data_IF_760188975499
#
_entry.id   IF_760188975499
#
_cell.length_a   1.000
_cell.length_b   1.000
_cell.length_c   1.000
_cell.angle_alpha   90.00
_cell.angle_beta   90.00
_cell.angle_gamma   90.00
#
_symmetry.space_group_name_H-M   'P 1'
#
loop_
_entity.id
_entity.type
_entity.pdbx_description
1 polymer ?
#
# COMPACT_ATOMS: atom_id res chain seq x y z
N UNK A 1 1.55 6.15 -16.40
CA UNK A 1 0.21 6.94 -17.38
C UNK A 1 -0.81 6.18 -16.76
N UNK A 2 -1.66 6.19 -15.20
CA UNK A 2 -2.71 5.30 -14.75
C UNK A 2 -4.57 6.18 -14.66
N UNK A 3 -4.46 7.62 -15.35
CA UNK A 3 -5.64 7.40 -15.42
C UNK A 3 -6.37 8.23 -16.90
N UNK A 4 -5.77 7.82 -17.80
CA UNK A 4 -6.27 7.97 -18.87
C UNK A 4 -6.92 6.72 -19.78
N UNK A 5 -6.59 5.62 -19.91
CA UNK A 5 -7.52 4.13 -19.96
C UNK A 5 -9.27 4.21 -20.06
N UNK A 6 -9.52 4.33 -20.87
CA UNK A 6 -10.80 4.26 -21.38
C UNK A 6 -11.50 2.62 -20.16
N UNK A 7 -12.90 3.28 -19.44
CA UNK A 7 -13.87 1.97 -18.85
C UNK A 7 -12.77 1.93 -17.34
N UNK A 8 -11.09 1.47 -17.42
CA UNK A 8 -10.39 0.86 -16.48
C UNK A 8 -11.37 1.70 -14.90
N UNK A 9 -11.33 2.90 -14.84
CA UNK A 9 -11.90 3.23 -13.53
C UNK A 9 -13.27 2.64 -13.53
N UNK A 10 -13.97 2.25 -14.32
CA UNK A 10 -15.35 2.26 -14.39
C UNK A 10 -15.42 0.67 -13.75
N UNK A 11 -14.81 -0.45 -14.73
CA UNK A 11 -14.27 -1.19 -14.16
C UNK A 11 -13.48 -1.94 -12.67
N UNK A 12 -12.69 -1.28 -11.76
CA UNK A 12 -12.68 -0.63 -11.14
C UNK A 12 -13.15 -0.51 -9.84
N UNK A 13 -14.20 0.78 -9.77
CA UNK A 13 -14.93 0.61 -9.21
C UNK A 13 -16.30 -0.46 -8.84
N UNK A 14 -16.45 -0.97 -10.05
CA UNK A 14 -17.31 -2.06 -10.24
C UNK A 14 -16.85 -3.05 -9.08
N UNK A 15 -15.76 -3.64 -8.85
CA UNK A 15 -14.74 -4.17 -8.52
C UNK A 15 -15.06 -3.95 -7.01
N UNK A 16 -14.25 -2.92 -6.77
CA UNK A 16 -14.38 -1.98 -5.12
C UNK A 16 -15.77 -1.88 -4.17
N UNK A 17 -17.23 -1.80 -5.16
CA UNK A 17 -18.23 -1.69 -4.69
C UNK A 17 -18.94 -3.10 -4.15
N UNK A 18 -18.49 -4.09 -4.64
CA UNK A 18 -18.71 -5.61 -3.73
C UNK A 18 -18.29 -5.15 -2.54
N UNK A 19 -17.20 -4.42 -1.88
CA UNK A 19 -16.52 -4.50 -0.53
C UNK A 19 -17.09 -2.84 0.36
N UNK A 20 -16.47 -2.11 -0.67
CA UNK A 20 -16.60 -0.60 -0.32
C UNK A 20 -17.94 0.16 -0.39
N UNK A 21 -18.78 0.39 0.40
CA UNK A 21 -20.07 0.96 0.54
C UNK A 21 -19.62 2.63 0.76
N UNK A 22 -20.89 3.26 0.77
CA UNK A 22 -20.69 4.85 0.74
C UNK A 22 -20.52 4.91 2.89
N UNK A 23 -19.45 5.46 2.80
CA UNK A 23 -19.12 5.70 4.13
C UNK A 23 -18.06 4.64 4.84
N UNK A 24 -17.80 3.83 4.14
CA UNK A 24 -16.79 3.04 4.55
C UNK A 24 -15.65 3.18 4.37
N UNK A 25 -14.41 2.96 5.37
CA UNK A 25 -13.43 3.07 5.92
C UNK A 25 -12.63 2.15 5.24
N UNK A 26 -11.15 2.90 4.22
CA UNK A 26 -10.52 1.79 3.67
C UNK A 26 -8.87 2.58 3.53
N UNK A 27 -8.13 1.62 3.75
CA UNK A 27 -6.54 1.78 4.35
C UNK A 27 -6.14 1.38 2.65
N UNK A 28 -4.97 2.16 2.00
CA UNK A 28 -4.36 2.21 0.86
C UNK A 28 -2.90 2.06 1.11
N UNK A 29 -1.95 0.86 1.57
CA UNK A 29 -1.24 0.82 1.85
C UNK A 29 -0.31 1.15 0.57
N UNK A 30 0.59 1.66 0.51
CA UNK A 30 1.73 1.65 -0.82
C UNK A 30 0.59 2.53 -1.84
N UNK A 31 0.13 3.93 -1.24
CA UNK A 31 -0.78 4.79 -2.19
C UNK A 31 -0.26 5.37 -3.54
N UNK A 32 1.25 5.46 -3.20
CA UNK A 32 1.59 5.90 -4.32
C UNK A 32 1.15 7.43 -5.30
N UNK A 33 0.33 7.51 -6.25
CA UNK A 33 0.00 8.50 -7.00
C UNK A 33 -1.69 8.55 -6.67
N UNK A 34 -1.79 7.72 -5.67
CA UNK A 34 -3.22 8.05 -5.39
C UNK A 34 -4.55 7.56 -6.01
N UNK A 35 -4.27 6.24 -7.05
CA UNK A 35 -5.13 5.73 -7.46
C UNK A 35 -6.44 4.70 -7.10
N UNK A 36 -6.62 4.20 -5.52
CA UNK A 36 -7.21 3.54 -4.96
C UNK A 36 -8.35 4.42 -4.43
N UNK A 37 -7.42 6.03 -3.82
CA UNK A 37 -8.10 6.83 -3.32
C UNK A 37 -8.68 7.40 -3.94
N UNK A 38 -8.55 7.50 -5.28
CA UNK A 38 -9.56 8.43 -6.45
C UNK A 38 -10.72 7.22 -6.64
N UNK A 39 -10.68 5.72 -7.12
CA UNK A 39 -11.66 4.81 -6.76
C UNK A 39 -12.69 5.25 -5.70
N UNK A 40 -12.02 4.62 -4.71
CA UNK A 40 -12.68 4.49 -2.94
C UNK A 40 -13.60 6.06 -2.59
N UNK A 41 -12.90 6.98 -3.19
CA UNK A 41 -13.44 8.62 -2.75
C UNK A 41 -15.02 8.33 -3.97
N UNK A 42 -14.39 7.94 -5.18
CA UNK A 42 -15.62 8.12 -6.31
C UNK A 42 -17.41 7.24 -5.23
N UNK A 43 -16.53 5.89 -4.82
CA UNK A 43 -17.38 5.21 -4.06
C UNK A 43 -18.15 6.23 -2.43
N UNK A 44 -17.75 7.15 -2.41
CA UNK A 44 -18.19 7.62 -1.02
C UNK A 44 -17.30 7.32 -0.08
N UNK A 45 -16.45 6.63 -0.32
CA UNK A 45 -15.22 5.82 1.32
C UNK A 45 -14.64 6.96 1.94
N UNK A 46 -14.44 6.91 3.15
CA UNK A 46 -13.33 7.52 3.71
C UNK A 46 -12.26 7.05 3.11
N UNK A 47 -10.75 7.32 3.39
CA UNK A 47 -9.79 6.51 2.85
C UNK A 47 -8.47 6.99 3.75
N UNK A 48 -7.71 6.35 4.33
CA UNK A 48 -6.34 6.82 4.92
C UNK A 48 -5.28 6.02 3.92
N UNK A 49 -4.16 7.02 3.28
CA UNK A 49 -3.71 6.51 2.15
C UNK A 49 -2.14 6.56 2.69
N UNK A 50 -1.27 5.66 2.62
CA UNK A 50 -0.32 5.64 3.79
C UNK A 50 1.21 5.24 2.75
N UNK A 51 1.59 6.42 2.92
CA UNK A 51 2.91 6.58 1.71
C UNK A 51 3.82 7.19 2.37
N UNK A 52 5.01 6.26 2.22
CA UNK A 52 6.54 6.78 2.93
C UNK A 52 7.20 7.67 1.96
N UNK A 53 7.08 7.88 0.85
CA UNK A 53 8.04 8.32 -0.43
C UNK A 53 7.48 9.87 -0.24
N UNK A 54 8.47 10.99 0.29
CA UNK A 54 8.19 12.24 0.08
C UNK A 54 7.31 12.95 -0.97
N UNK A 55 7.96 12.38 -2.53
CA UNK A 55 7.32 12.46 -3.87
C UNK A 55 5.89 12.23 -3.81
N UNK A 56 5.61 10.73 -3.50
CA UNK A 56 4.34 10.71 -3.82
C UNK A 56 3.53 11.17 -2.75
N UNK A 57 3.86 11.46 -1.58
CA UNK A 57 2.93 12.45 -0.15
C UNK A 57 2.72 13.59 -1.26
N UNK A 58 3.68 14.72 -1.51
CA UNK A 58 3.58 15.69 -2.18
C UNK A 58 2.43 15.76 -3.51
N UNK A 59 2.11 14.44 -4.11
CA UNK A 59 1.25 14.41 -5.01
C UNK A 59 0.06 13.73 -4.28
N UNK A 60 -0.28 13.57 -3.58
CA UNK A 60 -1.40 12.98 -2.84
C UNK A 60 -1.73 14.46 -2.21
N UNK A 61 -1.45 14.92 -1.52
CA UNK A 61 -1.61 16.41 -0.75
C UNK A 61 -1.87 17.22 -1.86
N UNK A 62 -1.58 17.40 -3.17
CA UNK A 62 -1.95 18.56 -4.29
C UNK A 62 -3.05 17.72 -4.63
N UNK A 63 -3.41 16.43 -4.41
CA UNK A 63 -5.08 16.09 -5.52
C UNK A 63 -5.85 15.54 -4.55
N UNK A 64 -5.52 15.20 -2.89
CA UNK A 64 -6.34 14.96 -2.20
C UNK A 64 -6.26 15.71 -0.56
N UNK A 65 -5.43 16.68 -0.48
CA UNK A 65 -4.98 17.65 0.95
C UNK A 65 -6.13 18.27 1.36
N UNK A 66 -7.12 18.47 0.24
CA UNK A 66 -8.40 19.84 0.42
C UNK A 66 -9.80 18.46 0.37
N UNK A 67 -9.43 17.53 0.42
CA UNK A 67 -10.70 15.90 0.45
C UNK A 67 -10.92 15.80 2.02
N UNK A 68 -11.64 16.91 3.00
CA UNK A 68 -12.15 16.19 4.17
C UNK A 68 -12.43 14.35 4.74
N UNK A 69 -12.52 13.70 3.10
CA UNK A 69 -13.03 12.38 3.14
C UNK A 69 -11.21 11.77 2.78
N UNK A 70 -10.03 11.91 3.09
CA UNK A 70 -9.00 11.59 2.66
C UNK A 70 -7.90 12.07 3.96
N UNK A 71 -7.51 10.98 4.76
CA UNK A 71 -6.06 11.64 5.32
C UNK A 71 -4.92 11.03 4.77
N UNK A 72 -4.03 11.75 4.93
CA UNK A 72 -2.40 11.44 4.13
C UNK A 72 -1.71 10.91 5.43
N UNK A 73 -1.25 9.81 5.25
CA UNK A 73 0.18 9.13 6.26
C UNK A 73 1.01 8.65 5.70
N UNK A 74 2.28 9.98 5.68
CA UNK A 74 3.56 10.35 5.35
C UNK A 74 4.35 8.83 6.21
N UNK A 75 4.33 7.51 6.00
CA UNK A 75 4.85 6.63 7.16
C UNK A 75 4.77 5.74 6.39
N UNK A 76 5.99 4.70 6.56
CA UNK A 76 6.17 3.46 6.13
C UNK A 76 4.98 1.88 6.84
N UNK A 77 4.50 1.28 6.56
CA UNK A 77 3.92 0.08 7.14
C UNK A 77 4.66 -1.07 7.65
N UNK A 78 4.82 -1.47 8.46
CA UNK A 78 5.53 -2.66 8.93
C UNK A 78 5.66 -3.40 10.14
N UNK A 79 5.97 -4.10 10.58
CA UNK A 79 5.77 -4.86 11.87
C UNK A 79 5.60 -4.71 13.30
N UNK A 80 6.20 -3.39 13.52
CA UNK A 80 6.91 -2.59 14.75
C UNK A 80 6.50 -1.70 14.27
N UNK A 81 6.19 -0.60 15.25
CA UNK A 81 6.81 0.99 15.09
C UNK A 81 8.05 1.34 15.08
N UNK A 82 8.55 2.24 14.63
CA UNK A 82 10.01 2.76 14.36
C UNK A 82 10.38 3.96 13.27
N UNK A 83 11.49 3.15 12.65
CA UNK A 83 11.74 3.99 11.16
C UNK A 83 12.65 2.90 10.67
N UNK A 84 12.35 2.67 9.54
CA UNK A 84 13.19 1.71 8.57
C UNK A 84 13.92 2.81 7.44
N UNK A 85 14.79 2.13 6.76
CA UNK A 85 15.60 2.84 5.25
C UNK A 85 14.86 1.75 4.13
N UNK A 86 14.00 3.41 3.64
CA UNK A 86 13.57 3.19 1.99
C UNK A 86 14.53 3.32 0.99
N UNK A 87 14.34 2.32 -0.04
CA UNK A 87 15.36 2.23 -0.98
C UNK A 87 14.68 2.91 -1.97
N UNK A 88 14.83 3.28 -2.63
CA UNK A 88 14.21 4.14 -4.04
C UNK A 88 15.18 4.43 -4.96
N UNK A 89 14.43 3.94 -6.32
CA UNK A 89 14.83 4.29 -7.63
C UNK A 89 14.79 5.18 -8.30
N UNK A 90 15.82 5.99 -8.23
CA UNK A 90 15.86 7.18 -8.99
C UNK A 90 14.93 7.24 -10.53
N UNK A 91 15.46 6.30 -11.21
CA UNK A 91 14.91 6.24 -12.71
C UNK A 91 13.98 5.35 -12.88
N UNK A 92 13.33 4.85 -12.32
CA UNK A 92 12.14 3.29 -12.15
C UNK A 92 11.36 4.23 -10.29
N UNK A 93 11.08 5.79 -10.27
CA UNK A 93 10.49 5.63 -8.90
C UNK A 93 9.38 5.14 -8.85
N UNK A 94 8.81 4.03 -9.39
CA UNK A 94 7.35 3.47 -8.67
C UNK A 94 7.97 1.92 -8.63
N UNK A 95 8.82 1.59 -8.40
CA UNK A 95 9.65 0.37 -7.57
C UNK A 95 10.44 0.48 -6.42
N UNK A 96 9.59 0.88 -5.02
CA UNK A 96 10.31 1.57 -4.18
C UNK A 96 10.11 0.06 -2.94
N UNK A 97 11.06 -0.31 -2.50
CA UNK A 97 10.75 -0.94 -1.38
C UNK A 97 11.59 -0.84 -0.12
N UNK A 98 11.23 -1.52 1.17
CA UNK A 98 12.07 -1.17 2.28
C UNK A 98 12.38 -3.05 2.68
N UNK A 99 12.34 -3.71 1.46
CA UNK A 99 12.79 -4.88 1.98
C UNK A 99 14.51 -5.17 1.02
N UNK A 100 15.29 -5.16 1.29
CA UNK A 100 17.07 -5.10 0.36
C UNK A 100 17.30 -6.54 -0.02
N UNK A 101 16.21 -7.82 0.61
CA UNK A 101 16.44 -8.85 0.30
C UNK A 101 15.55 -9.51 -1.11
N UNK A 102 14.87 -8.14 -1.20
CA UNK A 102 13.62 -8.20 -2.31
C UNK A 102 14.50 -7.56 -3.85
N UNK A 103 14.97 -6.48 -3.81
CA UNK A 103 15.53 -5.76 -4.33
C UNK A 103 16.63 -6.85 -4.79
N UNK A 104 17.39 -7.50 -3.96
CA UNK A 104 18.32 -8.77 -4.30
C UNK A 104 18.06 -9.74 -5.77
N UNK A 105 16.81 -10.39 -5.41
CA UNK A 105 16.21 -11.38 -5.99
C UNK A 105 15.80 -10.68 -7.27
N UNK A 106 14.83 -9.50 -7.05
CA UNK A 106 14.06 -8.87 -8.35
C UNK A 106 15.25 -8.63 -9.66
N UNK A 107 16.49 -8.03 -9.18
CA UNK A 107 17.02 -7.59 -10.12
C UNK A 107 18.09 -8.45 -10.85
N UNK A 108 17.81 -10.02 -10.52
CA UNK A 108 17.51 -10.80 -12.17
C UNK A 108 16.77 -11.30 -12.98
N UNK A 109 15.38 -10.98 -12.46
CA UNK A 109 14.02 -10.89 -13.40
C UNK A 109 14.11 -10.23 -14.39
N UNK A 110 13.48 -10.57 -15.65
CA UNK A 110 13.29 -9.90 -17.15
C UNK A 110 12.47 -8.75 -16.59
N UNK A 111 12.30 -7.49 -16.63
CA UNK A 111 11.99 -6.33 -16.27
C UNK A 111 12.41 -5.18 -15.31
N UNK A 112 13.42 -6.01 -14.41
CA UNK A 112 13.91 -5.15 -13.77
C UNK A 112 15.19 -5.08 -13.67
N UNK A 113 15.73 -5.17 -14.66
CA UNK A 113 17.33 -5.63 -15.37
C UNK A 113 18.51 -4.16 -14.69
N UNK A 114 17.71 -2.57 -15.05
CA UNK A 114 17.94 -1.72 -15.48
C UNK A 114 17.87 -0.73 -14.17
N UNK A 115 16.88 -1.46 -13.38
CA UNK A 115 16.76 -0.63 -12.32
C UNK A 115 17.37 -0.26 -10.74
N UNK A 116 18.06 0.88 -10.66
CA UNK A 116 18.88 1.37 -9.58
C UNK A 116 18.15 1.96 -8.66
N UNK A 117 18.54 1.75 -7.95
CA UNK A 117 18.40 1.59 -6.06
C UNK A 117 19.12 2.33 -5.59
N UNK A 118 19.70 4.15 -5.82
CA UNK A 118 20.23 4.85 -5.84
C UNK A 118 20.45 5.85 -4.50
N UNK A 119 19.06 5.72 -4.12
CA UNK A 119 18.48 6.83 -2.87
C UNK A 119 18.06 5.68 -1.81
N UNK A 120 18.71 5.92 -0.41
CA UNK A 120 18.21 5.57 0.79
C UNK A 120 17.37 6.81 1.23
N UNK A 121 16.67 6.63 2.22
CA UNK A 121 15.71 6.98 3.02
C UNK A 121 15.62 6.61 3.86
N UNK A 122 15.77 7.58 5.12
CA UNK A 122 15.05 7.38 6.84
C UNK A 122 13.55 7.58 6.94
N UNK A 123 12.76 6.66 7.03
CA UNK A 123 10.99 7.16 7.17
C UNK A 123 10.47 6.55 8.45
N UNK A 124 9.51 7.26 9.12
CA UNK A 124 8.74 6.29 10.21
C UNK A 124 7.94 5.86 9.74
N UNK A 125 8.03 4.54 10.98
CA UNK A 125 6.99 3.04 10.28
C UNK A 125 6.10 3.08 11.44
N UNK A 126 4.99 2.45 10.38
CA UNK A 126 3.74 2.69 11.64
C UNK A 126 3.19 1.29 11.55
N UNK A 127 2.61 0.19 12.64
CA UNK A 127 1.80 -0.47 12.46
C UNK A 127 0.54 -0.66 11.78
N UNK A 128 0.04 -1.76 10.89
CA UNK A 128 -1.48 -1.76 10.67
C UNK A 128 -2.26 -1.91 11.80
N UNK A 129 -2.21 -2.32 13.16
CA UNK A 129 -2.79 -2.06 14.16
C UNK A 129 -3.30 -1.18 14.87
N UNK A 130 -1.66 -0.13 15.06
CA UNK A 130 -1.89 1.51 15.26
C UNK A 130 -2.93 2.45 14.41
N UNK A 131 -3.12 2.46 13.01
CA UNK A 131 -3.79 2.56 12.03
C UNK A 131 -5.41 2.21 12.69
N UNK A 132 -5.71 1.29 12.69
CA UNK A 132 -6.99 0.20 12.98
C UNK A 132 -7.11 1.09 14.83
N UNK A 133 -6.41 1.46 15.19
CA UNK A 133 -6.63 1.99 16.65
C UNK A 133 -7.24 3.87 16.37
N UNK A 134 -6.42 4.01 15.49
CA UNK A 134 -6.65 5.44 15.77
C UNK A 134 -7.43 5.62 14.59
N UNK A 135 -8.06 5.28 13.33
CA UNK A 135 -8.91 5.81 12.52
C UNK A 135 -10.29 4.59 12.38
N UNK A 136 -10.02 3.90 12.92
CA UNK A 136 -11.21 2.32 13.03
C UNK A 136 -10.81 1.79 12.17
N UNK A 137 -11.83 0.41 12.23
CA UNK A 137 -11.77 -0.95 11.27
C UNK A 137 -11.94 -0.69 9.70
N UNK A 138 -10.87 -0.96 9.46
CA UNK A 138 -11.51 -0.64 7.40
C UNK A 138 -12.07 -1.77 6.73
N UNK A 139 -13.12 -1.35 6.41
CA UNK A 139 -13.87 -2.32 5.54
C UNK A 139 -13.23 -3.04 3.78
N UNK A 140 -11.65 -2.55 4.03
CA UNK A 140 -11.09 -2.91 3.29
C UNK A 140 -9.59 -2.13 3.33
N UNK A 141 -8.57 -3.10 3.11
CA UNK A 141 -7.71 -2.87 2.86
C UNK A 141 -6.30 -3.34 2.07
N UNK A 142 -5.53 -2.66 1.42
CA UNK A 142 -4.90 -2.53 0.19
C UNK A 142 -2.98 -2.42 0.84
N UNK A 143 -2.67 -3.73 0.43
CA UNK A 143 -1.15 -4.05 0.77
C UNK A 143 -0.41 -4.56 -0.55
N UNK A 144 0.42 -2.84 -0.62
CA UNK A 144 0.97 -3.01 -2.11
C UNK A 144 2.41 -2.56 -2.28
N UNK A 145 3.17 -3.20 -1.46
CA UNK A 145 4.61 -2.25 -0.60
C UNK A 145 5.91 -2.62 -1.30
N UNK A 146 5.86 -3.76 -2.25
CA UNK A 146 6.14 -4.27 -3.29
C UNK A 146 7.59 -4.89 -2.33
N UNK A 147 7.44 -6.41 -1.63
CA UNK A 147 8.14 -6.97 -1.13
C UNK A 147 8.22 -7.00 0.22
N UNK A 148 7.34 -6.29 0.92
CA UNK A 148 7.49 -6.04 2.30
C UNK A 148 5.84 -6.49 2.55
N UNK A 149 5.19 -7.07 1.86
CA UNK A 149 3.19 -6.79 2.29
C UNK A 149 3.54 -8.15 3.44
N UNK A 150 4.23 -9.12 3.80
CA UNK A 150 4.61 -9.79 4.85
C UNK A 150 4.50 -9.20 6.45
N UNK A 151 5.72 -8.10 5.73
CA UNK A 151 6.05 -7.63 7.49
C UNK A 151 4.94 -6.44 7.71
N UNK A 152 4.36 -5.74 6.73
CA UNK A 152 3.17 -4.89 6.43
C UNK A 152 2.00 -5.39 7.75
N UNK A 153 1.59 -6.53 7.16
CA UNK A 153 0.59 -7.73 7.56
C UNK A 153 0.83 -8.25 9.33
N UNK A 154 2.10 -8.34 9.15
CA UNK A 154 2.78 -9.03 10.97
C UNK A 154 2.49 -8.01 12.08
N UNK A 155 2.14 -6.26 11.25
CA UNK A 155 1.96 -5.29 12.28
C UNK A 155 0.32 -5.49 12.93
N UNK A 156 -0.42 -5.96 11.91
CA UNK A 156 -1.74 -6.74 11.97
C UNK A 156 -2.15 -7.11 13.06
N UNK A 157 -3.33 -6.85 14.35
CA UNK A 157 -3.05 -7.79 15.41
C UNK A 157 -4.53 -8.42 15.47
N UNK A 158 -5.56 -8.08 14.60
CA UNK A 158 -7.10 -8.20 14.67
C UNK A 158 -7.74 -8.43 13.47
N UNK A 159 -8.18 -9.11 12.75
CA UNK A 159 -9.07 -9.73 11.56
C UNK A 159 -9.64 -8.03 10.93
N UNK A 160 -9.46 -8.35 9.68
CA UNK A 160 -9.95 -7.32 8.88
C UNK A 160 -11.19 -7.72 7.95
N UNK A 161 -12.22 -7.19 7.56
CA UNK A 161 -13.37 -7.49 6.72
C UNK A 161 -13.31 -8.38 5.52
N UNK A 162 -11.95 -7.57 4.77
CA UNK A 162 -11.41 -7.44 3.44
C UNK A 162 -9.88 -7.04 3.27
N UNK A 163 -9.41 -7.94 2.34
CA UNK A 163 -7.71 -7.25 2.01
C UNK A 163 -7.80 -7.74 0.58
N UNK A 164 -6.76 -6.80 -0.15
CA UNK A 164 -5.88 -7.26 -0.96
C UNK A 164 -4.09 -7.22 -1.04
N UNK A 165 -3.69 -7.98 -1.61
CA UNK A 165 -2.18 -7.53 -1.63
C UNK A 165 -1.71 -7.85 -2.53
N UNK A 166 -0.82 -7.26 -3.02
CA UNK A 166 0.15 -7.52 -4.76
C UNK A 166 1.39 -8.55 -3.94
N UNK A 167 1.47 -9.09 -5.32
CA UNK A 167 3.10 -10.15 -5.26
C UNK A 167 3.58 -10.50 -6.81
N UNK A 168 4.45 -10.14 -6.76
CA UNK A 168 5.21 -10.71 -8.10
C UNK A 168 6.00 -12.68 -7.79
N UNK A 169 5.84 -12.94 -8.99
CA UNK A 169 5.58 -14.61 -9.14
C UNK A 169 7.65 -14.96 -8.30
N UNK A 170 8.08 -13.92 -8.58
CA UNK A 170 9.90 -14.32 -8.35
C UNK A 170 9.93 -14.60 -7.10
N UNK A 171 9.10 -13.77 -5.85
CA UNK A 171 8.99 -13.27 -4.37
C UNK A 171 7.23 -14.65 -3.90
N UNK A 172 7.10 -15.65 -4.50
CA UNK A 172 5.52 -16.34 -4.18
C UNK A 172 5.69 -16.49 -2.71
N UNK A 173 6.83 -16.75 -1.55
CA UNK A 173 6.88 -17.51 -0.52
C UNK A 173 6.75 -15.93 0.39
N UNK A 174 6.83 -14.84 -0.08
CA UNK A 174 5.91 -13.64 0.74
C UNK A 174 5.00 -13.57 0.56
N UNK A 175 4.20 -14.08 -0.45
CA UNK A 175 2.35 -14.28 -0.67
C UNK A 175 2.15 -15.00 0.24
N UNK A 176 2.66 -16.66 0.20
CA UNK A 176 2.30 -17.84 1.71
C UNK A 176 2.25 -17.16 2.86
N UNK A 177 3.52 -16.38 3.27
CA UNK A 177 3.67 -15.83 4.47
C UNK A 177 2.27 -15.20 5.04
N UNK A 178 1.90 -14.29 4.12
CA UNK A 178 0.95 -13.09 3.71
C UNK A 178 -0.62 -13.79 4.43
N UNK A 179 -0.55 -15.33 3.77
CA UNK A 179 -2.08 -16.15 3.90
C UNK A 179 -1.84 -16.65 4.57
N UNK A 180 -0.60 -17.08 5.16
CA UNK A 180 -0.37 -17.82 6.66
C UNK A 180 -0.57 -16.98 7.59
N UNK A 181 -0.24 -15.40 7.98
CA UNK A 181 -0.18 -14.41 8.49
C UNK A 181 -1.49 -14.09 8.37
N UNK A 182 -2.89 -13.98 7.64
CA UNK A 182 -3.94 -13.58 7.61
C UNK A 182 -5.33 -14.75 7.83
N UNK A 183 -4.91 -16.17 8.11
CA UNK A 183 -5.19 -17.40 8.09
C UNK A 183 -5.02 -17.46 10.01
N UNK A 184 -4.37 -17.23 10.24
CA UNK A 184 -3.96 -17.09 11.62
C UNK A 184 -4.14 -16.20 13.07
N UNK A 185 -4.62 -14.82 11.99
CA UNK A 185 -5.73 -13.79 12.62
C UNK A 185 -7.63 -14.04 12.46
N UNK A 186 -7.96 -15.52 11.74
CA UNK A 186 -9.61 -15.49 11.53
C UNK A 186 -9.68 -16.57 12.69
N UNK A 187 -8.73 -17.45 13.52
CA UNK A 187 -8.95 -18.02 14.23
C UNK A 187 -9.35 -17.84 15.67
#
# INVERSE_FOLDING_TARGET
MYYGIPFRARRLRRFYAQFVQRGALCFDVGAHAGNRVRCWRALGARVVAIEPQPDFVRILRWLYGSDGGVEIVPQAVGRSAGSAELLLSERTPTVTTLSQAWVDRVRREPGFENVEWSRRERVDVVTLQALVERYGEPAFVKVDVEGFEAEALAGLATPVQALSFEYVPATREIALDCVERLASLAQ
#
